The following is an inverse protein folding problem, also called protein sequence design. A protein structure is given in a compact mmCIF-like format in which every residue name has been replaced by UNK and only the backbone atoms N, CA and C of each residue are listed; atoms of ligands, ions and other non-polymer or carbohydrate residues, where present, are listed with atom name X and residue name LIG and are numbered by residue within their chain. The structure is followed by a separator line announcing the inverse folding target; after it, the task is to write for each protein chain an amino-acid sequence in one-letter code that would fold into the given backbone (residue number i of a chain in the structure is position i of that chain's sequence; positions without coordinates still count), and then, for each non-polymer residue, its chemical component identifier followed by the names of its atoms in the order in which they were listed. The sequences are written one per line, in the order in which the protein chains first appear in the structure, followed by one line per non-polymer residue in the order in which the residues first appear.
data_IF_158362669450
#
_entry.id   IF_158362669450
#
_cell.length_a   1.000
_cell.length_b   1.000
_cell.length_c   1.000
_cell.angle_alpha   90.00
_cell.angle_beta   90.00
_cell.angle_gamma   90.00
#
_symmetry.space_group_name_H-M   'P 1'
#
loop_
_entity.id
_entity.type
_entity.pdbx_description
1 polymer ?
#
# COMPACT_ATOMS: atom_id res chain seq x y z
N UNK A 1 24.17 9.02 1.32
CA UNK A 1 24.29 9.84 0.08
C UNK A 1 22.66 10.60 -0.07
N UNK A 2 22.92 11.86 -0.06
CA UNK A 2 21.94 12.64 -0.37
C UNK A 2 21.44 12.73 -2.26
N UNK A 3 20.43 12.26 -2.46
CA UNK A 3 19.70 11.96 -3.78
C UNK A 3 19.56 13.30 -4.13
N UNK A 4 20.19 14.18 -4.52
CA UNK A 4 19.41 15.65 -5.13
C UNK A 4 18.30 15.49 -6.20
N UNK A 5 17.32 15.74 -5.78
CA UNK A 5 15.97 15.38 -6.84
C UNK A 5 15.78 16.77 -7.60
N UNK A 6 15.42 16.58 -8.84
CA UNK A 6 14.80 18.04 -9.89
C UNK A 6 13.18 18.42 -9.02
N UNK A 7 13.20 19.75 -9.48
CA UNK A 7 12.22 20.27 -8.93
C UNK A 7 11.02 19.70 -9.59
N UNK A 8 9.76 18.83 -9.17
CA UNK A 8 8.91 18.76 -9.58
C UNK A 8 7.92 19.68 -10.91
N UNK A 9 7.88 19.26 -12.63
CA UNK A 9 7.23 19.95 -13.33
C UNK A 9 5.60 19.94 -13.20
N UNK A 10 5.02 19.25 -12.66
CA UNK A 10 3.82 19.47 -12.03
C UNK A 10 3.80 19.63 -11.11
N UNK A 11 2.63 20.88 -10.68
CA UNK A 11 2.52 20.98 -9.03
C UNK A 11 0.80 19.92 -8.91
N UNK A 12 1.66 18.92 -7.44
CA UNK A 12 0.26 18.52 -7.24
C UNK A 12 0.73 16.93 -6.44
N UNK A 13 0.35 16.57 -6.26
CA UNK A 13 -0.12 14.52 -6.04
C UNK A 13 -0.06 14.17 -7.11
N UNK A 14 0.76 13.27 -7.31
CA UNK A 14 0.92 12.05 -8.31
C UNK A 14 0.41 10.88 -7.99
N UNK A 15 -0.16 10.25 -8.69
CA UNK A 15 -1.01 8.96 -7.84
C UNK A 15 0.11 7.86 -9.13
N UNK A 16 0.41 6.87 -8.03
CA UNK A 16 1.18 5.79 -8.13
C UNK A 16 0.69 4.41 -7.77
N UNK A 17 0.58 3.31 -8.74
CA UNK A 17 0.17 1.98 -8.53
C UNK A 17 1.35 1.19 -8.51
N UNK A 18 1.44 0.21 -7.20
CA UNK A 18 1.96 -0.78 -7.51
C UNK A 18 2.19 -1.62 -6.32
N UNK A 19 3.66 -2.43 -6.37
CA UNK A 19 3.40 -3.20 -5.15
C UNK A 19 4.20 -2.36 -3.99
N UNK A 20 3.43 -2.85 -2.99
CA UNK A 20 3.60 -2.00 -1.19
C UNK A 20 4.28 -3.07 -0.54
N UNK A 21 5.36 -2.96 0.05
CA UNK A 21 6.31 -3.73 0.56
C UNK A 21 5.85 -3.29 2.18
N UNK A 22 5.57 -4.38 3.04
CA UNK A 22 5.10 -4.08 4.70
C UNK A 22 5.95 -5.14 5.88
N UNK A 23 6.22 -4.79 6.88
CA UNK A 23 7.17 -5.27 7.46
C UNK A 23 6.96 -4.33 9.25
N UNK A 24 7.30 -5.17 10.18
CA UNK A 24 7.60 -4.49 11.34
C UNK A 24 8.11 -3.75 12.26
N UNK A 25 9.40 -3.12 11.02
CA UNK A 25 10.39 -1.86 11.27
C UNK A 25 10.40 -1.07 10.30
N UNK A 26 10.35 0.32 10.84
CA UNK A 26 10.94 1.44 10.00
C UNK A 26 12.19 1.62 9.32
N UNK A 27 11.99 1.29 7.82
CA UNK A 27 13.34 1.57 7.34
C UNK A 27 13.93 2.95 7.16
N UNK A 28 15.26 3.13 7.39
CA UNK A 28 15.47 4.13 7.91
C UNK A 28 17.02 3.97 7.41
N UNK A 29 17.19 3.04 6.50
CA UNK A 29 18.54 3.99 6.06
C UNK A 29 18.66 2.70 4.18
N UNK A 30 19.50 3.44 3.36
CA UNK A 30 18.85 3.02 1.85
C UNK A 30 19.60 0.94 1.93
N UNK A 31 20.42 1.20 2.39
CA UNK A 31 21.02 -0.48 2.54
C UNK A 31 19.93 -1.54 3.02
N UNK A 32 19.22 -1.21 4.10
CA UNK A 32 18.32 -2.08 4.09
C UNK A 32 17.17 -2.35 3.54
N UNK A 33 16.50 -0.31 2.98
CA UNK A 33 15.51 -0.56 1.83
C UNK A 33 15.91 -1.72 0.43
N UNK A 34 17.19 -1.16 -0.32
CA UNK A 34 17.60 -2.38 -0.94
C UNK A 34 17.45 -3.55 -0.84
N UNK A 35 18.19 -3.66 0.66
CA UNK A 35 17.89 -5.42 0.84
C UNK A 35 16.50 -5.65 0.99
N UNK A 36 15.65 -5.31 1.34
CA UNK A 36 13.84 -5.18 1.60
C UNK A 36 13.45 -5.25 -0.10
N UNK A 37 14.21 -4.85 -0.87
CA UNK A 37 13.23 -5.24 -2.47
C UNK A 37 13.69 -6.11 -3.27
N UNK A 38 15.19 -6.91 -2.34
CA UNK A 38 15.17 -7.89 -3.47
C UNK A 38 14.50 -8.50 -3.81
N UNK A 39 14.45 -9.07 -5.01
CA UNK A 39 13.07 -9.85 -5.48
C UNK A 39 12.32 -9.15 -5.63
N UNK A 40 11.97 -8.25 -5.84
CA UNK A 40 10.84 -7.12 -5.21
C UNK A 40 10.91 -5.72 -6.07
N UNK A 41 11.39 -6.00 -7.46
CA UNK A 41 11.78 -4.71 -8.22
C UNK A 41 11.16 -3.58 -8.62
N UNK A 42 9.80 -4.09 -8.81
CA UNK A 42 8.39 -3.54 -8.92
C UNK A 42 7.53 -2.64 -7.76
N UNK A 43 8.43 -3.41 -6.14
CA UNK A 43 7.87 -2.30 -5.23
C UNK A 43 7.96 -0.89 -5.37
N UNK A 44 7.48 -0.59 -5.38
CA UNK A 44 6.71 1.39 -5.44
C UNK A 44 7.27 2.00 -3.54
N UNK A 45 6.75 0.91 -2.83
CA UNK A 45 6.67 2.06 -1.22
C UNK A 45 6.89 0.97 0.00
N UNK A 46 7.54 1.40 0.91
CA UNK A 46 7.72 0.91 2.30
C UNK A 46 6.50 1.32 3.03
N UNK A 47 5.72 0.25 4.22
CA UNK A 47 5.34 1.01 5.13
C UNK A 47 4.91 -0.41 5.96
N UNK A 48 4.40 0.19 7.20
CA UNK A 48 4.93 -0.52 8.45
C UNK A 48 3.26 -1.35 9.05
N UNK A 49 2.40 -1.11 8.33
CA UNK A 49 0.61 -1.08 9.04
C UNK A 49 0.10 -2.00 8.01
N UNK A 50 0.36 -2.43 7.17
CA UNK A 50 -0.75 -3.05 6.27
C UNK A 50 -0.45 -4.79 6.50
N UNK A 51 0.64 -5.12 6.27
CA UNK A 51 1.33 -6.34 6.79
C UNK A 51 -0.20 -7.40 7.54
N UNK A 52 -0.71 -6.85 8.61
CA UNK A 52 -1.55 -8.01 9.68
C UNK A 52 -2.85 -7.52 9.28
N UNK A 53 -2.55 -6.56 7.79
CA UNK A 53 -4.49 -6.53 7.65
C UNK A 53 -4.94 -7.04 6.00
N UNK A 54 -3.63 -6.99 5.58
CA UNK A 54 -4.01 -7.34 3.74
C UNK A 54 -4.48 -8.81 3.76
N UNK A 55 -3.49 -9.97 5.00
CA UNK A 55 -3.55 -11.43 5.12
C UNK A 55 -5.70 -11.76 5.47
N UNK A 56 -5.70 -10.68 6.23
CA UNK A 56 -7.47 -10.74 6.90
C UNK A 56 -8.63 -10.30 6.30
N UNK A 57 -8.50 -9.52 5.04
CA UNK A 57 -9.49 -8.75 4.33
C UNK A 57 -8.97 -8.41 2.78
N UNK A 58 -9.89 -8.56 1.94
CA UNK A 58 -9.77 -8.15 1.22
C UNK A 58 -9.82 -6.31 1.16
N UNK A 59 -8.52 -5.77 0.98
CA UNK A 59 -8.67 -4.46 1.12
C UNK A 59 -7.91 -3.56 -0.21
N UNK A 60 -8.10 -2.01 -0.17
CA UNK A 60 -7.40 -1.30 -1.34
C UNK A 60 -6.50 -0.02 -0.28
N UNK A 61 -5.21 -0.36 -0.09
CA UNK A 61 -4.53 0.11 0.15
C UNK A 61 -3.89 1.39 -0.05
N UNK A 62 -4.41 2.75 0.46
CA UNK A 62 -3.84 3.77 0.28
C UNK A 62 -2.95 4.72 0.54
N UNK A 63 -2.09 5.38 0.48
CA UNK A 63 -0.53 5.94 1.09
C UNK A 63 -0.42 6.78 0.26
N UNK A 64 -0.20 8.19 1.55
CA UNK A 64 0.59 9.25 0.95
C UNK A 64 2.17 9.11 1.36
N UNK A 65 3.31 9.47 0.73
CA UNK A 65 4.49 9.17 0.87
C UNK A 65 4.87 10.24 1.60
N UNK A 66 6.00 10.19 2.70
CA UNK A 66 6.27 11.00 4.02
C UNK A 66 7.67 11.33 3.69
N UNK A 67 8.57 10.19 3.49
CA UNK A 67 9.26 9.87 3.42
C UNK A 67 10.31 9.33 2.33
N UNK A 68 11.59 8.61 1.97
CA UNK A 68 12.31 8.39 0.93
C UNK A 68 13.01 6.66 1.61
N UNK A 69 12.55 6.20 2.65
CA UNK A 69 12.99 5.18 3.61
C UNK A 69 14.87 5.46 3.66
N UNK A 70 14.89 6.38 3.28
CA UNK A 70 16.70 6.57 3.75
C UNK A 70 17.44 6.81 4.67
N UNK A 71 18.55 7.67 5.37
CA UNK A 71 18.77 8.31 6.59
C UNK A 71 18.42 9.82 6.59
N UNK A 72 17.75 10.28 5.66
CA UNK A 72 16.81 11.64 5.92
C UNK A 72 15.33 11.45 6.34
N UNK A 73 15.78 11.90 7.66
CA UNK A 73 14.45 11.96 8.22
C UNK A 73 13.33 13.08 7.83
N UNK A 74 12.21 13.30 7.30
CA UNK A 74 11.75 14.71 6.99
C UNK A 74 9.60 14.24 7.52
N UNK A 75 10.11 14.58 8.95
CA UNK A 75 9.27 13.96 9.76
C UNK A 75 8.05 15.20 9.31
N UNK A 76 8.66 16.76 8.98
CA UNK A 76 7.15 17.72 8.14
C UNK A 76 5.88 17.27 7.10
N UNK A 77 6.49 16.03 6.29
CA UNK A 77 5.90 15.71 5.42
C UNK A 77 4.86 14.88 5.65
N UNK A 78 4.86 14.44 7.32
CA UNK A 78 3.63 13.60 7.71
C UNK A 78 2.25 14.28 7.22
N UNK A 79 1.92 15.49 7.69
CA UNK A 79 0.80 16.14 7.57
C UNK A 79 0.15 15.90 6.16
N UNK A 80 1.42 16.49 5.12
CA UNK A 80 0.84 17.15 3.54
C UNK A 80 0.78 15.41 3.33
N UNK A 81 1.59 14.18 3.46
CA UNK A 81 1.34 12.60 3.03
C UNK A 81 -0.32 12.64 3.98
N UNK A 82 -0.13 12.40 4.92
CA UNK A 82 -2.41 11.81 5.23
C UNK A 82 -3.09 12.57 4.61
N UNK A 83 -2.84 13.86 4.75
CA UNK A 83 -4.03 14.64 4.05
C UNK A 83 -4.23 14.20 2.23
N UNK A 84 -2.92 13.96 1.76
CA UNK A 84 -3.61 13.62 0.07
C UNK A 84 -3.79 12.36 0.25
N UNK A 85 -3.26 10.77 1.07
CA UNK A 85 -4.00 9.81 1.08
C UNK A 85 -5.59 10.06 1.09
N UNK A 86 -5.80 10.82 2.54
CA UNK A 86 -6.71 10.92 2.48
C UNK A 86 -8.00 11.40 1.74
N UNK A 87 -7.52 12.57 1.15
CA UNK A 87 -8.35 13.16 -0.02
C UNK A 87 -8.23 12.22 -1.15
N UNK A 88 -7.58 11.60 -1.66
CA UNK A 88 -7.64 10.82 -2.33
C UNK A 88 -8.49 9.11 -1.91
N UNK A 89 -8.70 8.98 -0.43
CA UNK A 89 -9.61 7.78 -0.31
C UNK A 89 -10.94 8.30 -0.34
N UNK A 90 -11.07 9.63 -0.15
CA UNK A 90 -12.15 10.36 -0.12
C UNK A 90 -13.09 10.29 -1.87
N UNK A 91 -11.88 10.38 -2.47
CA UNK A 91 -12.52 10.82 -4.02
C UNK A 91 -12.67 9.14 -4.46
N UNK A 92 -11.94 8.46 -4.28
CA UNK A 92 -12.50 6.36 -4.34
C UNK A 92 -13.80 6.37 -4.03
N UNK A 93 -13.88 6.57 -2.64
CA UNK A 93 -15.11 6.57 -1.92
C UNK A 93 -16.53 7.32 -2.71
N UNK A 94 -16.17 8.53 -3.50
CA UNK A 94 -17.02 9.05 -4.49
C UNK A 94 -17.41 8.47 -5.36
N UNK A 95 -16.57 7.28 -6.14
CA UNK A 95 -16.68 6.90 -7.08
C UNK A 95 -17.40 5.65 -6.73
N UNK A 96 -17.56 5.44 -5.61
CA UNK A 96 -18.17 3.66 -5.25
C UNK A 96 -19.76 4.39 -5.43
N UNK A 97 -21.07 3.67 -6.06
CA UNK A 97 -22.45 3.93 -5.82
C UNK A 97 -22.73 2.72 -4.93
N UNK A 98 -23.84 3.35 -4.23
CA UNK A 98 -24.42 2.40 -3.06
C UNK A 98 -25.08 1.00 -4.17
N UNK A 99 -25.83 1.30 -4.96
CA UNK A 99 -26.12 0.17 -5.54
C UNK A 99 -25.12 -0.81 -6.09
N UNK A 100 -23.80 -0.02 -6.29
CA UNK A 100 -22.41 -1.47 -6.82
C UNK A 100 -22.52 -2.46 -5.26
N UNK A 101 -22.36 -1.40 -4.43
CA UNK A 101 -22.21 -2.31 -3.07
C UNK A 101 -23.49 -2.77 -2.53
N UNK A 102 -24.32 -3.04 -3.07
CA UNK A 102 -25.48 -4.01 -2.63
C UNK A 102 -25.57 -5.14 -3.31
N UNK A 103 -25.18 -4.89 -4.85
CA UNK A 103 -24.82 -6.11 -5.48
C UNK A 103 -23.35 -6.95 -5.16
N UNK A 104 -22.30 -6.25 -4.37
CA UNK A 104 -21.33 -6.81 -4.09
C UNK A 104 -21.78 -7.94 -2.94
N UNK A 105 -21.13 -9.21 -2.63
CA UNK A 105 -21.20 -10.24 -2.53
C UNK A 105 -20.05 -9.55 -0.60
N UNK A 106 -20.90 -9.94 0.20
CA UNK A 106 -20.37 -9.76 1.95
C UNK A 106 -19.04 -9.79 1.98
N UNK A 107 -18.33 -9.33 2.70
CA UNK A 107 -16.70 -9.22 3.45
C UNK A 107 -17.08 -10.42 3.76
N UNK A 108 -17.56 -11.06 4.74
CA UNK A 108 -17.59 -12.93 4.89
C UNK A 108 -17.95 -13.76 3.86
N UNK A 109 -18.74 -13.60 2.69
CA UNK A 109 -18.72 -14.15 1.56
C UNK A 109 -17.23 -14.76 0.67
N UNK A 110 -16.73 -13.22 0.81
CA UNK A 110 -15.54 -12.95 -0.18
C UNK A 110 -14.34 -14.10 0.51
N UNK A 111 -14.70 -13.90 1.91
CA UNK A 111 -13.34 -14.69 3.18
C UNK A 111 -13.68 -15.95 2.71
N UNK A 112 -14.85 -16.58 3.34
CA UNK A 112 -14.95 -18.01 2.74
C UNK A 112 -14.65 -18.80 1.88
N UNK A 113 -15.18 -17.79 0.54
CA UNK A 113 -14.76 -18.26 -0.97
C UNK A 113 -12.97 -18.28 -0.93
N UNK A 114 -12.43 -17.43 -0.26
CA UNK A 114 -10.58 -17.83 -0.48
C UNK A 114 -10.44 -18.85 0.60
N UNK A 115 -11.25 -19.19 2.10
CA UNK A 115 -10.90 -20.18 2.28
C UNK A 115 -11.10 -21.45 1.30
N UNK A 116 -12.16 -21.79 0.95
CA UNK A 116 -12.51 -22.59 0.46
C UNK A 116 -11.64 -22.78 -1.01
N UNK A 117 -11.33 -21.88 -1.36
CA UNK A 117 -9.78 -21.70 -2.71
C UNK A 117 -8.58 -22.15 -2.25
N UNK A 118 -7.98 -21.73 -0.94
CA UNK A 118 -7.23 -22.12 -0.67
C UNK A 118 -6.79 -23.36 -0.16
N UNK A 119 -7.90 -23.91 0.74
CA UNK A 119 -7.70 -25.38 1.07
C UNK A 119 -8.06 -26.29 0.02
N UNK A 120 -8.68 -25.86 -1.69
CA UNK A 120 -8.59 -26.55 -2.56
C UNK A 120 -7.43 -26.80 -2.91
N UNK A 121 -6.66 -25.80 -2.90
CA UNK A 121 -5.19 -25.71 -3.74
C UNK A 121 -4.21 -26.67 -2.75
N UNK A 122 -4.83 -26.98 -1.89
CA UNK A 122 -3.65 -27.40 -0.55
C UNK A 122 -4.23 -29.34 -1.12
N UNK A 123 -5.31 -29.55 -1.53
CA UNK A 123 -5.56 -30.86 -1.47
C UNK A 123 -5.21 -31.36 -2.66
N UNK A 124 -5.21 -30.54 -3.97
CA UNK A 124 -4.18 -30.79 -5.39
C UNK A 124 -2.68 -31.21 -5.64
N UNK A 125 -2.23 -31.09 -4.31
CA UNK A 125 -0.78 -31.11 -4.11
C UNK A 125 -0.32 -32.38 -3.71
N UNK A 126 -1.27 -33.65 -3.42
CA UNK A 126 -0.64 -34.49 -2.74
C UNK A 126 -0.96 -35.64 -4.16
#
# INVERSE_FOLDING_TARGET
MVVVRPERDKPGSVVHRGLILSGGGVVKNPEDRDHLRRGHDDAICFEMEAAGIMDEVPCLVVRGICDYADTHKQDGWHYYAAAAAAAYGKAVLLKVYGQDVEETSSMKETMEKRECENHGRLRVQS
#
